data_IF_650362805391
#
_entry.id   IF_650362805391
#
_cell.length_a   1.000
_cell.length_b   1.000
_cell.length_c   1.000
_cell.angle_alpha   90.00
_cell.angle_beta   90.00
_cell.angle_gamma   90.00
#
_symmetry.space_group_name_H-M   'P 1'
#
loop_
_entity.id
_entity.type
_entity.pdbx_description
1 polymer ?
#
# COMPACT_ATOMS: atom_id res chain seq x y z
N UNK A 1 -9.18 7.41 -4.20
CA UNK A 1 -9.51 7.00 -2.38
C UNK A 1 -10.50 7.02 -1.34
N UNK A 2 -10.66 6.29 -0.27
CA UNK A 2 -11.28 6.20 0.46
C UNK A 2 -11.26 6.86 1.96
N UNK A 3 -11.94 6.72 2.89
CA UNK A 3 -11.79 6.83 4.74
C UNK A 3 -10.87 6.12 4.82
N UNK A 4 -10.37 6.33 5.76
CA UNK A 4 -9.60 5.58 6.60
C UNK A 4 -9.97 4.34 7.09
N UNK A 5 -10.86 4.47 7.42
CA UNK A 5 -11.92 2.79 7.86
C UNK A 5 -12.34 2.28 6.47
N UNK A 6 -11.93 2.72 5.04
CA UNK A 6 -12.28 1.96 4.05
C UNK A 6 -13.82 2.05 3.16
N UNK A 7 -14.06 3.08 3.96
CA UNK A 7 -15.74 3.64 3.26
C UNK A 7 -15.80 4.75 2.14
N UNK A 8 -16.62 4.60 1.57
CA UNK A 8 -16.66 5.47 0.45
C UNK A 8 -15.33 5.39 -0.56
N UNK A 9 -15.30 6.30 -1.79
CA UNK A 9 -14.58 5.95 -2.77
C UNK A 9 -14.57 7.43 -3.53
N UNK A 10 -13.58 7.90 -3.96
CA UNK A 10 -13.66 9.16 -4.82
C UNK A 10 -11.94 8.93 -5.60
N UNK A 11 -12.29 9.64 -6.80
CA UNK A 11 -10.70 9.98 -7.10
C UNK A 11 -10.39 11.69 -7.04
N UNK A 12 -11.22 12.12 -6.47
CA UNK A 12 -10.61 13.59 -6.43
C UNK A 12 -9.65 13.69 -5.68
N UNK A 13 -8.87 12.96 -4.66
CA UNK A 13 -7.80 13.32 -4.12
C UNK A 13 -6.36 12.77 -5.03
N UNK A 14 -7.08 11.73 -6.14
CA UNK A 14 -5.58 11.29 -6.82
C UNK A 14 -6.20 11.92 -8.13
N UNK A 15 -6.96 12.88 -8.49
CA UNK A 15 -6.94 13.43 -9.33
C UNK A 15 -6.03 14.80 -9.32
N UNK A 16 -6.71 15.86 -7.93
CA UNK A 16 -5.71 16.64 -7.35
C UNK A 16 -4.35 16.02 -7.34
N UNK A 17 -4.09 15.17 -7.00
CA UNK A 17 -2.52 14.97 -7.43
C UNK A 17 -1.96 14.78 -8.67
N UNK A 18 -2.40 14.27 -9.40
CA UNK A 18 -2.22 14.27 -10.27
C UNK A 18 -2.25 15.39 -11.60
N UNK A 19 -2.97 15.98 -10.89
CA UNK A 19 -2.71 18.06 -11.52
C UNK A 19 -1.83 18.31 -11.26
N UNK A 20 -1.22 18.31 -9.38
CA UNK A 20 -0.38 18.19 -9.37
C UNK A 20 1.16 18.56 -10.13
N UNK A 21 1.24 16.94 -10.48
CA UNK A 21 2.41 16.58 -11.20
C UNK A 21 2.44 16.78 -12.39
N UNK A 22 1.59 17.04 -12.83
CA UNK A 22 1.24 17.87 -14.42
C UNK A 22 1.31 19.00 -14.16
N UNK A 23 0.82 19.81 -13.55
CA UNK A 23 1.42 21.08 -13.54
C UNK A 23 2.98 21.84 -12.89
N UNK A 24 3.64 21.18 -12.69
CA UNK A 24 5.02 20.96 -12.44
C UNK A 24 5.49 20.30 -13.76
N UNK A 25 5.04 19.43 -14.12
CA UNK A 25 5.56 19.13 -16.10
C UNK A 25 5.95 17.88 -16.10
N UNK A 26 5.65 17.03 -15.01
CA UNK A 26 5.72 15.40 -14.99
C UNK A 26 4.54 14.65 -15.57
N UNK A 27 4.53 13.63 -15.66
CA UNK A 27 3.11 12.65 -15.96
C UNK A 27 2.73 12.03 -15.02
N UNK A 28 1.27 12.04 -14.99
CA UNK A 28 0.65 11.03 -14.27
C UNK A 28 -0.64 11.23 -14.63
N UNK A 29 -1.52 9.61 -14.63
CA UNK A 29 -2.76 9.72 -14.76
C UNK A 29 -3.14 8.46 -13.19
N UNK A 30 -4.45 8.70 -12.92
CA UNK A 30 -5.32 8.24 -11.89
C UNK A 30 -5.95 6.80 -12.06
N UNK A 31 -5.92 5.97 -11.63
CA UNK A 31 -7.01 4.78 -11.06
C UNK A 31 -7.77 4.38 -9.89
N UNK A 32 -9.13 4.63 -10.15
CA UNK A 32 -10.25 4.56 -8.69
C UNK A 32 -10.40 3.25 -8.09
N UNK A 33 -9.19 2.21 -8.83
CA UNK A 33 -9.83 0.57 -8.59
C UNK A 33 -9.78 0.26 -7.23
N UNK A 34 -10.30 -0.52 -6.60
CA UNK A 34 -9.76 -1.40 -5.05
C UNK A 34 -8.38 -2.30 -5.12
N UNK A 35 -7.25 -2.26 -4.24
CA UNK A 35 -6.35 -2.88 -4.83
C UNK A 35 -6.80 -4.70 -4.17
N UNK A 36 -8.38 -4.53 -3.93
CA UNK A 36 -9.10 -6.00 -3.66
C UNK A 36 -9.69 -6.53 -4.52
N UNK A 37 -9.79 -5.78 -5.73
CA UNK A 37 -10.58 -6.16 -6.87
C UNK A 37 -9.44 -6.78 -7.89
N UNK A 38 -9.51 -7.84 -8.20
CA UNK A 38 -8.59 -8.58 -9.33
C UNK A 38 -9.15 -7.93 -10.90
N UNK A 39 -9.66 -7.37 -11.09
CA UNK A 39 -10.16 -7.03 -12.40
C UNK A 39 -9.93 -5.58 -12.38
N UNK A 40 -9.90 -4.77 -11.47
CA UNK A 40 -9.56 -3.15 -10.83
C UNK A 40 -7.88 -3.43 -10.94
N UNK A 41 -7.33 -4.07 -10.38
CA UNK A 41 -5.38 -4.19 -10.53
C UNK A 41 -5.14 -4.60 -11.83
N UNK A 42 -5.84 -5.46 -12.61
CA UNK A 42 -5.39 -5.74 -14.24
C UNK A 42 -5.67 -4.48 -14.94
N UNK A 43 -7.02 -4.23 -14.60
CA UNK A 43 -7.29 -2.56 -15.26
C UNK A 43 -5.95 -1.73 -15.27
N UNK A 44 -5.49 -1.43 -13.99
CA UNK A 44 -4.58 -0.74 -13.61
C UNK A 44 -3.18 -0.74 -13.71
N UNK A 45 -2.83 -2.20 -14.01
CA UNK A 45 -1.57 -2.51 -14.66
C UNK A 45 -1.72 -2.19 -16.15
N UNK A 46 -2.24 -2.68 -16.69
CA UNK A 46 -2.54 -2.15 -18.23
C UNK A 46 -2.75 -0.72 -18.93
N UNK A 47 -3.37 -0.05 -17.97
CA UNK A 47 -3.76 1.44 -18.09
C UNK A 47 -2.21 2.16 -18.21
N UNK A 48 -1.51 1.66 -17.02
CA UNK A 48 0.42 2.13 -16.34
C UNK A 48 1.36 1.74 -18.08
N UNK A 49 0.55 0.53 -18.76
CA UNK A 49 1.33 -0.34 -19.18
C UNK A 49 1.57 0.07 -20.92
N UNK A 50 0.05 0.80 -21.10
CA UNK A 50 -0.17 1.54 -22.49
C UNK A 50 0.04 3.08 -21.92
N UNK A 51 0.03 3.74 -21.40
CA UNK A 51 0.38 4.97 -21.12
C UNK A 51 1.89 5.30 -21.06
N UNK A 52 2.70 4.20 -19.83
CA UNK A 52 3.81 4.77 -19.99
C UNK A 52 4.96 3.32 -20.35
N UNK A 53 4.36 2.24 -20.98
CA UNK A 53 5.15 1.15 -22.09
C UNK A 53 5.86 0.35 -20.70
N UNK A 54 6.21 0.61 -19.21
CA UNK A 54 6.90 0.19 -18.41
C UNK A 54 6.18 0.27 -17.29
N UNK A 55 6.84 -0.53 -16.34
CA UNK A 55 6.65 -0.59 -15.01
C UNK A 55 7.93 -0.65 -14.09
N UNK A 56 8.60 0.54 -13.21
CA UNK A 56 9.96 0.30 -12.41
C UNK A 56 9.66 -0.17 -11.16
N UNK A 57 8.49 1.01 -10.43
CA UNK A 57 8.97 0.87 -9.39
C UNK A 57 7.10 0.49 -9.13
N UNK A 58 6.97 -0.24 -8.13
CA UNK A 58 5.93 -0.78 -7.29
C UNK A 58 5.63 0.04 -5.53
N UNK A 59 5.03 0.41 -5.53
CA UNK A 59 4.61 1.09 -3.98
C UNK A 59 3.10 0.88 -3.59
N UNK A 60 3.45 -0.55 -2.34
CA UNK A 60 2.42 -0.83 -1.98
C UNK A 60 2.07 -0.42 -0.62
N UNK A 61 1.29 0.74 -0.76
CA UNK A 61 0.97 1.71 -0.12
C UNK A 61 -0.60 2.17 0.83
N UNK A 62 -1.32 1.22 0.00
CA UNK A 62 -2.93 1.14 0.65
C UNK A 62 -3.12 0.55 1.58
N UNK A 63 -4.28 0.85 2.28
CA UNK A 63 -4.26 0.72 4.02
C UNK A 63 -5.49 0.87 4.25
N UNK A 64 -6.13 0.99 5.44
CA UNK A 64 -7.18 0.87 6.24
C UNK A 64 -7.09 0.74 7.29
N UNK A 65 -7.66 1.18 8.42
CA UNK A 65 -8.00 1.03 10.00
C UNK A 65 -9.33 0.42 10.31
N UNK A 66 -9.66 -0.64 11.31
CA UNK A 66 -10.17 -1.18 11.72
C UNK A 66 -9.67 -1.41 13.26
N UNK A 67 -9.72 -0.82 14.28
CA UNK A 67 -8.99 -0.69 15.44
C UNK A 67 -10.06 -1.23 16.24
N UNK A 68 -10.21 -2.28 17.49
CA UNK A 68 -10.81 -2.58 18.19
C UNK A 68 -9.92 -4.06 18.62
N UNK A 69 -10.08 -3.85 20.14
CA UNK A 69 -9.34 -5.31 21.51
C UNK A 69 -10.09 -6.16 20.69
N UNK A 70 -9.02 -7.04 20.50
CA UNK A 70 -9.17 -8.19 19.56
C UNK A 70 -10.58 -9.12 20.35
N UNK A 71 -11.14 -9.52 21.41
CA UNK A 71 -12.27 -9.97 21.72
C UNK A 71 -13.58 -9.10 21.48
N UNK A 72 -13.84 -7.77 21.14
CA UNK A 72 -14.98 -7.22 20.26
C UNK A 72 -14.44 -6.96 18.98
N UNK A 73 -13.20 -7.25 18.26
CA UNK A 73 -13.37 -7.17 16.62
C UNK A 73 -14.54 -8.10 16.58
N UNK A 74 -15.03 -7.59 14.82
CA UNK A 74 -15.94 -8.58 14.06
C UNK A 74 -15.11 -9.33 12.96
N UNK A 75 -15.44 -10.82 13.26
CA UNK A 75 -13.94 -11.32 11.53
C UNK A 75 -13.86 -10.42 9.97
N UNK A 76 -15.54 -10.30 9.96
CA UNK A 76 -15.27 -8.98 9.04
C UNK A 76 -14.48 -7.49 9.02
N UNK A 77 -14.25 -7.15 10.15
CA UNK A 77 -13.50 -6.34 10.26
C UNK A 77 -12.02 -7.00 10.06
N UNK A 78 -11.40 -8.18 10.78
CA UNK A 78 -10.19 -8.31 10.82
C UNK A 78 -9.86 -9.13 9.38
N UNK A 79 -10.88 -9.98 8.90
CA UNK A 79 -10.89 -10.17 7.08
C UNK A 79 -10.82 -8.68 6.38
N UNK A 80 -11.46 -8.09 6.75
CA UNK A 80 -11.36 -7.01 5.65
C UNK A 80 -9.96 -6.33 5.53
N UNK A 81 -9.31 -5.75 6.76
CA UNK A 81 -8.30 -5.34 7.09
C UNK A 81 -6.83 -6.06 6.26
N UNK A 82 -7.05 -7.35 6.58
CA UNK A 82 -6.17 -8.55 6.36
C UNK A 82 -5.91 -8.36 4.52
N UNK A 83 -7.25 -8.48 4.07
CA UNK A 83 -7.38 -8.09 2.69
C UNK A 83 -6.87 -6.99 1.98
N UNK A 84 -7.04 -6.22 2.62
CA UNK A 84 -6.33 -4.98 1.85
C UNK A 84 -5.23 -4.74 2.34
N UNK A 85 -4.37 -5.37 3.32
CA UNK A 85 -3.24 -4.73 3.41
C UNK A 85 -2.25 -5.95 3.38
N UNK A 86 -2.57 -7.26 3.26
CA UNK A 86 -2.04 -8.35 2.81
C UNK A 86 -2.43 -8.63 1.22
N UNK A 87 -3.25 -9.38 0.96
CA UNK A 87 -4.13 -9.60 -0.17
C UNK A 87 -4.04 -8.24 -1.27
N UNK A 88 -4.14 -7.36 -0.83
CA UNK A 88 -4.03 -5.89 -1.89
C UNK A 88 -2.61 -5.81 -2.57
N UNK A 89 -1.82 -6.75 -1.61
CA UNK A 89 -0.25 -6.15 -1.26
C UNK A 89 -0.06 -7.38 -2.38
N UNK A 90 -0.23 -8.88 -2.14
CA UNK A 90 -0.35 -9.85 -3.30
C UNK A 90 -0.48 -9.58 -4.39
N UNK A 91 -2.35 -9.49 -4.95
CA UNK A 91 -2.36 -8.87 -6.04
C UNK A 91 -1.85 -8.06 -6.49
N UNK A 92 -1.68 -6.50 -6.16
CA UNK A 92 -0.51 -5.73 -6.97
C UNK A 92 0.75 -6.05 -7.38
N UNK A 93 2.05 -6.49 -6.81
CA UNK A 93 2.51 -7.55 -6.52
C UNK A 93 2.70 -8.35 -7.81
N UNK A 94 1.90 -9.19 -7.31
CA UNK A 94 1.65 -10.80 -8.64
C UNK A 94 1.44 -10.06 -9.72
N UNK A 95 0.81 -9.19 -10.37
CA UNK A 95 0.38 -8.56 -11.66
C UNK A 95 1.46 -8.06 -12.20
N UNK A 96 2.36 -7.17 -11.22
CA UNK A 96 3.63 -6.81 -11.37
C UNK A 96 4.97 -7.30 -11.95
N UNK A 97 5.00 -8.63 -11.26
CA UNK A 97 5.92 -8.76 -11.01
C UNK A 97 6.69 -9.81 -12.10
N UNK A 98 5.80 -10.44 -12.57
CA UNK A 98 5.96 -10.99 -14.44
C UNK A 98 6.94 -10.07 -15.16
N UNK A 99 5.82 -8.76 -15.20
CA UNK A 99 6.58 -7.82 -16.05
C UNK A 99 7.79 -6.98 -15.68
N UNK A 100 8.08 -6.93 -14.66
CA UNK A 100 9.75 -6.54 -13.91
C UNK A 100 10.40 -7.76 -14.57
N UNK A 101 10.07 -9.10 -14.28
CA UNK A 101 11.27 -10.11 -14.86
C UNK A 101 11.36 -9.90 -16.44
N UNK A 102 10.59 -9.95 -17.28
CA UNK A 102 10.66 -9.42 -18.59
C UNK A 102 11.62 -8.78 -19.05
N UNK A 103 11.39 -7.52 -18.14
CA UNK A 103 11.90 -5.88 -18.37
C UNK A 103 13.45 -6.09 -17.26
N UNK A 104 13.96 -7.24 -16.64
CA UNK A 104 15.08 -7.66 -15.82
C UNK A 104 15.22 -6.16 -15.30
N UNK A 105 14.15 -5.65 -14.39
CA UNK A 105 14.30 -4.47 -13.66
C UNK A 105 12.48 -4.39 -12.70
N UNK A 106 12.77 -4.37 -11.25
CA UNK A 106 12.07 -3.83 -10.57
C UNK A 106 12.39 -3.01 -9.26
N UNK A 107 11.28 -2.28 -8.24
CA UNK A 107 11.79 -1.92 -7.32
C UNK A 107 10.23 -2.16 -6.51
N UNK A 108 10.36 -2.72 -5.73
CA UNK A 108 9.10 -2.59 -4.97
C UNK A 108 9.20 -2.73 -2.92
N UNK A 109 8.26 -2.03 -3.36
CA UNK A 109 7.92 -1.29 -1.85
C UNK A 109 6.43 -1.61 -1.27
N UNK A 110 6.77 -1.95 0.26
CA UNK A 110 5.86 -2.89 0.85
C UNK A 110 5.46 -1.83 2.05
N UNK A 111 4.24 -1.46 2.49
CA UNK A 111 4.31 -0.48 3.58
C UNK A 111 4.08 -1.45 4.64
N UNK A 112 5.00 -1.85 5.51
CA UNK A 112 4.74 -2.21 7.14
C UNK A 112 4.55 -1.39 8.18
N UNK A 113 4.38 -1.52 9.03
CA UNK A 113 4.20 -0.68 10.46
C UNK A 113 5.22 -1.37 11.81
N UNK A 114 5.55 -0.36 12.65
CA UNK A 114 6.07 -0.72 13.84
C UNK A 114 4.57 -1.34 14.80
N UNK A 115 3.22 -1.20 14.31
CA UNK A 115 2.66 -1.93 14.74
C UNK A 115 2.33 -3.53 14.62
N UNK A 116 2.88 -3.74 13.06
CA UNK A 116 2.95 -5.13 12.90
C UNK A 116 4.33 -6.20 13.34
N UNK A 117 5.72 -5.19 14.22
CA UNK A 117 6.97 -5.79 14.01
C UNK A 117 6.79 -5.87 15.77
N UNK A 118 6.33 -5.16 16.43
CA UNK A 118 5.93 -5.07 17.98
C UNK A 118 4.88 -5.20 18.69
N UNK A 119 3.55 -5.15 17.58
CA UNK A 119 2.24 -4.87 18.20
C UNK A 119 1.85 -3.98 18.52
N UNK A 120 0.72 -3.46 18.98
CA UNK A 120 0.13 -2.73 19.56
C UNK A 120 -1.79 -3.08 19.63
N UNK A 121 -1.94 -2.46 20.75
CA UNK A 121 -3.23 -2.20 21.30
C UNK A 121 -4.34 -2.07 20.01
N UNK A 122 -5.29 -3.03 20.17
CA UNK A 122 -6.40 -3.17 19.05
C UNK A 122 -6.49 -3.42 17.37
N UNK A 123 -4.67 -3.83 17.22
CA UNK A 123 -4.53 -3.84 16.07
C UNK A 123 -4.40 -4.85 15.67
N UNK A 124 -4.78 -6.30 16.09
CA UNK A 124 -4.49 -7.10 16.12
C UNK A 124 -4.64 -8.06 14.28
N UNK A 125 -5.46 -7.35 13.08
CA UNK A 125 -5.81 -7.75 12.21
C UNK A 125 -4.65 -6.85 11.67
N UNK A 126 -4.48 -5.36 11.95
CA UNK A 126 -4.10 -4.43 11.22
C UNK A 126 -1.82 -5.38 11.30
N UNK A 127 -1.79 -5.21 12.47
CA UNK A 127 -0.34 -6.17 12.82
C UNK A 127 -0.18 -7.43 11.87
N UNK A 128 -1.23 -8.57 11.75
CA UNK A 128 -1.22 -9.19 11.30
C UNK A 128 -0.56 -9.35 9.54
N UNK A 129 -1.71 -8.16 8.92
CA UNK A 129 -1.36 -8.14 7.56
C UNK A 129 0.48 -7.54 7.70
N UNK A 130 0.52 -6.37 8.05
CA UNK A 130 1.54 -5.90 8.57
C UNK A 130 2.89 -6.82 8.73
N UNK A 131 2.83 -7.35 9.49
CA UNK A 131 4.07 -8.44 9.38
C UNK A 131 4.04 -9.40 8.22
N UNK A 132 2.62 -9.94 8.08
CA UNK A 132 2.56 -10.97 6.64
C UNK A 132 2.76 -10.16 5.18
N UNK A 133 3.49 -8.89 5.39
CA UNK A 133 3.87 -8.02 3.68
C UNK A 133 5.38 -8.28 4.15
N UNK A 134 6.14 -8.39 5.53
CA UNK A 134 7.47 -8.61 5.66
C UNK A 134 7.63 -9.89 5.42
N UNK A 135 7.06 -10.91 5.43
CA UNK A 135 7.41 -12.45 4.97
C UNK A 135 7.20 -12.67 3.80
N UNK A 136 6.28 -11.90 3.11
CA UNK A 136 7.06 -12.07 1.46
C UNK A 136 7.41 -11.23 1.11
N UNK A 137 7.44 -10.05 1.56
CA UNK A 137 9.04 -9.30 1.16
C UNK A 137 10.39 -10.26 0.69
N UNK A 138 10.89 -10.96 2.36
CA UNK A 138 11.76 -11.20 2.41
C UNK A 138 12.16 -12.48 1.51
N UNK A 139 10.48 -13.65 0.75
CA UNK A 139 10.93 -14.50 0.20
C UNK A 139 10.69 -13.40 -1.12
N UNK A 140 10.39 -12.70 -1.79
CA UNK A 140 10.29 -12.16 -3.04
C UNK A 140 11.76 -11.54 -3.45
N UNK A 141 12.55 -10.97 -2.88
CA UNK A 141 13.55 -10.00 -2.72
C UNK A 141 14.36 -11.46 -3.09
N UNK A 142 14.20 -13.04 -2.60
CA UNK A 142 15.10 -13.69 -3.16
C UNK A 142 15.13 -14.30 -4.50
N UNK A 143 14.23 -14.65 -4.60
CA UNK A 143 13.46 -14.77 -6.08
C UNK A 143 13.92 -13.52 -7.10
N UNK A 144 13.59 -12.52 -6.63
CA UNK A 144 13.71 -11.08 -7.59
C UNK A 144 14.94 -10.86 -7.93
N UNK A 145 16.12 -11.50 -7.23
CA UNK A 145 17.23 -10.89 -7.12
C UNK A 145 17.97 -11.36 -8.64
N UNK A 146 18.22 -12.70 -8.95
CA UNK A 146 18.28 -12.87 -10.55
C UNK A 146 17.96 -12.10 -11.51
N UNK A 147 16.92 -11.45 -11.59
CA UNK A 147 16.47 -10.77 -12.90
C UNK A 147 16.25 -9.34 -11.99
N UNK A 148 17.33 -8.81 -11.08
CA UNK A 148 17.43 -7.05 -10.60
C UNK A 148 16.02 -6.35 -10.48
N UNK A 149 15.21 -7.42 -9.70
CA UNK A 149 14.58 -6.85 -8.94
C UNK A 149 14.52 -7.15 -7.24
N UNK A 150 14.49 -5.79 -6.46
CA UNK A 150 14.94 -5.50 -5.57
C UNK A 150 13.36 -5.56 -4.46
N UNK A 151 13.06 -5.79 -3.48
CA UNK A 151 11.62 -5.67 -2.64
C UNK A 151 11.93 -5.42 -1.08
N UNK A 152 11.79 -4.29 -0.43
CA UNK A 152 12.10 -4.13 0.60
C UNK A 152 10.30 -3.10 1.49
N UNK A 153 10.67 -3.35 2.41
CA UNK A 153 9.97 -2.78 3.35
C UNK A 153 10.11 -1.05 3.97
N UNK A 154 9.03 -0.27 4.24
CA UNK A 154 9.12 0.93 4.65
C UNK A 154 8.13 0.67 6.20
N UNK A 155 8.60 1.00 7.44
CA UNK A 155 7.54 1.83 8.44
C UNK A 155 7.77 2.61 8.73
N UNK A 156 6.92 3.53 7.96
CA UNK A 156 6.88 5.26 7.88
C UNK A 156 5.91 5.13 9.94
N UNK A 157 6.89 6.53 10.41
CA UNK A 157 6.34 7.48 10.77
C UNK A 157 6.05 9.23 10.96
N UNK A 158 4.94 9.33 10.48
CA UNK A 158 4.30 10.66 10.29
C UNK A 158 3.23 10.90 10.74
N UNK A 159 3.29 12.50 10.90
CA UNK A 159 1.93 13.12 11.24
C UNK A 159 0.99 13.25 9.70
N UNK A 160 0.15 12.58 10.03
CA UNK A 160 -1.01 12.89 8.82
C UNK A 160 -2.59 12.56 9.41
N UNK A 161 -3.51 12.27 8.97
CA UNK A 161 -4.63 12.22 8.82
C UNK A 161 -4.72 10.92 9.34
N UNK A 162 -4.32 9.43 9.65
CA UNK A 162 -4.09 8.67 10.12
C UNK A 162 -3.53 8.30 11.42
N UNK A 163 -2.84 9.26 11.84
CA UNK A 163 -1.97 9.75 12.84
C UNK A 163 -2.00 10.59 13.97
N UNK A 164 -2.77 11.74 13.18
CA UNK A 164 -2.96 13.24 14.23
C UNK A 164 -3.47 12.81 15.40
N UNK A 165 -4.45 11.87 15.62
CA UNK A 165 -5.38 11.69 16.94
C UNK A 165 -4.35 10.65 17.66
N UNK A 166 -3.76 10.31 16.83
CA UNK A 166 -2.99 9.18 18.28
C UNK A 166 -1.33 9.36 18.60
N UNK A 167 -0.96 10.90 17.98
CA UNK A 167 0.37 11.52 18.75
C UNK A 167 -0.09 13.21 19.42
N UNK A 168 0.81 13.22 20.63
CA UNK A 168 1.06 14.43 20.92
C UNK A 168 1.24 15.53 19.93
N UNK A 169 0.00 16.62 20.29
CA UNK A 169 0.69 17.87 19.23
C UNK A 169 1.58 18.11 18.93
N UNK A 170 2.86 18.13 19.86
CA UNK A 170 4.23 18.12 19.79
C UNK A 170 5.27 18.01 18.66
N UNK A 171 4.45 16.67 18.46
CA UNK A 171 4.86 15.25 17.75
C UNK A 171 4.43 15.88 16.12
N UNK A 172 3.60 16.68 15.92
CA UNK A 172 3.62 17.76 14.80
C UNK A 172 4.72 18.12 14.09
N UNK A 173 5.56 19.07 14.95
CA UNK A 173 6.26 19.80 14.44
C UNK A 173 7.93 19.26 13.73
N UNK A 174 7.90 18.00 14.71
CA UNK A 174 8.65 17.22 14.16
C UNK A 174 8.66 15.59 13.34
N UNK A 175 7.21 15.40 12.27
CA UNK A 175 6.82 14.43 12.13
C UNK A 175 5.74 14.92 10.77
N UNK A 176 6.09 16.17 10.15
CA UNK A 176 5.79 16.35 9.10
C UNK A 176 6.21 16.12 7.89
N UNK A 177 5.03 15.01 6.96
CA UNK A 177 5.75 14.80 5.45
C UNK A 177 6.45 15.18 4.83
#
# INVERSE_FOLDING_TARGET
GGSVDGSGGSSEAADAVVKTIIDNGGKAISNGASVTDDKGVANMVEQTLSEFGRIDVLVNNAGVLRDKSFSNMSMSDFEFVVDVHLMGTVKTTHAVFPIMKEQNYGRIVVTTSSSGLYGNFGQSNYGAGKMGVVGMMNTLELEGAKYNIHVNALAPVAWTRMTEDLMPPEAEALLTP
#
